data_IF_628122278463
#
_entry.id   IF_628122278463
#
_cell.length_a   1.000
_cell.length_b   1.000
_cell.length_c   1.000
_cell.angle_alpha   90.00
_cell.angle_beta   90.00
_cell.angle_gamma   90.00
#
_symmetry.space_group_name_H-M   'P 1'
#
loop_
_entity.id
_entity.type
_entity.pdbx_description
1 polymer ?
#
# COMPACT_ATOMS: atom_id res chain seq x y z
N UNK A 1 8.45 -72.15 6.15
CA UNK A 1 9.43 -71.72 7.16
C UNK A 1 10.54 -71.15 6.26
N UNK A 2 11.04 -70.09 6.48
CA UNK A 2 12.56 -68.91 6.06
C UNK A 2 11.82 -68.35 4.13
N UNK A 3 11.67 -66.91 4.58
CA UNK A 3 11.83 -66.51 3.35
C UNK A 3 13.33 -65.89 2.88
N UNK A 4 13.49 -65.39 1.60
CA UNK A 4 14.46 -64.69 1.13
C UNK A 4 15.94 -65.27 0.84
N UNK A 5 16.05 -64.97 -0.38
CA UNK A 5 17.75 -64.25 -0.89
C UNK A 5 17.61 -64.81 -2.67
N UNK A 6 18.61 -64.02 -3.94
CA UNK A 6 19.25 -62.97 -3.57
C UNK A 6 19.30 -61.81 -5.04
N UNK A 7 19.20 -60.36 -4.83
CA UNK A 7 19.59 -59.79 -5.81
C UNK A 7 20.79 -60.75 -7.12
N UNK A 8 20.12 -59.87 -8.24
CA UNK A 8 20.96 -60.13 -9.57
C UNK A 8 20.93 -58.69 -10.48
N UNK A 9 22.09 -57.92 -10.62
CA UNK A 9 22.84 -57.78 -11.76
C UNK A 9 22.05 -56.19 -12.17
N UNK A 10 22.23 -55.73 -12.87
CA UNK A 10 22.93 -54.98 -14.32
C UNK A 10 24.17 -53.88 -13.95
N UNK A 11 25.29 -54.29 -14.76
CA UNK A 11 26.63 -53.50 -14.90
C UNK A 11 26.28 -52.81 -16.24
N UNK A 12 26.61 -51.44 -16.85
CA UNK A 12 26.88 -51.14 -17.85
C UNK A 12 27.74 -50.43 -17.78
N UNK A 13 28.84 -50.80 -18.71
CA UNK A 13 30.34 -49.90 -19.58
C UNK A 13 30.63 -48.62 -19.54
N UNK A 14 31.41 -48.15 -18.84
CA UNK A 14 32.46 -47.16 -19.62
C UNK A 14 32.34 -46.49 -20.88
N UNK A 15 32.12 -45.43 -21.19
CA UNK A 15 32.51 -44.78 -22.71
C UNK A 15 33.09 -43.67 -22.16
N UNK A 16 34.77 -43.69 -23.02
CA UNK A 16 35.91 -43.12 -23.17
C UNK A 16 35.65 -41.43 -23.01
N UNK A 17 36.43 -40.44 -22.85
CA UNK A 17 36.39 -39.00 -22.67
C UNK A 17 37.37 -39.09 -24.26
N UNK A 18 36.70 -37.65 -25.09
CA UNK A 18 37.94 -36.90 -25.73
C UNK A 18 37.49 -35.68 -25.34
N UNK A 19 39.02 -35.15 -24.85
CA UNK A 19 39.89 -33.73 -24.71
C UNK A 19 39.07 -32.94 -25.66
N UNK A 20 38.24 -31.70 -25.35
CA UNK A 20 37.66 -30.23 -25.76
C UNK A 20 38.38 -29.43 -25.28
N UNK A 21 39.33 -28.87 -26.21
CA UNK A 21 39.89 -27.15 -25.77
C UNK A 21 39.70 -26.16 -24.68
N UNK A 22 40.39 -26.24 -23.63
CA UNK A 22 40.48 -24.95 -22.87
C UNK A 22 40.35 -23.97 -22.99
N UNK A 23 39.23 -23.37 -22.59
CA UNK A 23 39.18 -21.64 -23.16
C UNK A 23 39.02 -21.08 -21.62
N UNK A 24 39.89 -20.21 -21.17
CA UNK A 24 39.86 -19.42 -19.75
C UNK A 24 38.89 -18.27 -19.62
N UNK A 25 37.42 -19.15 -18.71
CA UNK A 25 36.40 -17.65 -18.14
C UNK A 25 36.83 -16.90 -17.27
N UNK A 26 36.89 -15.87 -17.35
CA UNK A 26 37.31 -14.86 -16.23
C UNK A 26 36.26 -14.95 -15.30
N UNK A 27 37.26 -15.20 -14.13
CA UNK A 27 36.30 -15.28 -12.83
C UNK A 27 36.18 -13.93 -12.34
N UNK A 28 35.25 -13.40 -12.66
CA UNK A 28 34.09 -12.68 -12.07
C UNK A 28 32.30 -12.43 -12.01
N UNK A 29 32.47 -13.52 -11.35
CA UNK A 29 30.89 -13.31 -10.86
C UNK A 29 31.33 -14.27 -9.64
N UNK A 30 31.38 -13.31 -8.45
CA UNK A 30 31.15 -13.37 -7.35
C UNK A 30 29.73 -12.79 -7.18
N UNK A 31 28.32 -13.76 -7.27
CA UNK A 31 27.22 -14.10 -6.21
C UNK A 31 26.80 -13.02 -5.48
N UNK A 32 27.06 -11.51 -5.49
CA UNK A 32 26.51 -10.77 -4.58
C UNK A 32 25.47 -11.17 -4.42
N UNK A 33 25.03 -11.83 -3.20
CA UNK A 33 23.93 -12.49 -2.43
C UNK A 33 23.06 -11.11 -2.51
N UNK A 34 21.68 -12.22 -2.12
CA UNK A 34 20.78 -10.55 -1.43
C UNK A 34 21.49 -9.88 -0.43
N UNK A 35 22.10 -8.82 -0.36
CA UNK A 35 22.64 -7.39 0.42
C UNK A 35 21.37 -7.77 1.52
N UNK A 36 21.46 -8.84 2.63
CA UNK A 36 20.78 -8.78 3.95
C UNK A 36 20.79 -7.23 4.42
N UNK A 37 20.26 -6.34 3.89
CA UNK A 37 20.71 -5.14 4.39
C UNK A 37 20.25 -5.30 6.14
N UNK A 38 21.74 -5.08 6.86
CA UNK A 38 21.75 -4.64 7.90
C UNK A 38 20.89 -3.62 8.83
N UNK A 39 19.51 -3.84 8.72
CA UNK A 39 18.82 -2.44 9.55
C UNK A 39 19.14 -2.27 10.79
N UNK A 40 20.33 -1.15 11.18
CA UNK A 40 20.81 -0.07 12.44
C UNK A 40 19.09 -0.26 12.61
N UNK A 41 19.16 -1.38 14.49
CA UNK A 41 18.03 -0.92 14.94
C UNK A 41 18.39 0.43 15.68
N UNK A 42 17.72 1.51 15.28
CA UNK A 42 17.03 3.03 16.09
C UNK A 42 15.91 2.45 17.16
N UNK A 43 15.54 1.14 16.87
CA UNK A 43 14.41 0.75 17.54
C UNK A 43 14.64 -0.22 19.02
N UNK A 44 15.85 0.06 19.25
CA UNK A 44 15.97 -0.17 20.75
C UNK A 44 16.16 0.58 21.83
N UNK A 45 14.46 1.14 22.02
CA UNK A 45 14.12 1.55 23.03
C UNK A 45 14.10 3.13 22.91
N UNK A 46 13.43 3.57 21.94
CA UNK A 46 12.74 5.34 22.37
C UNK A 46 12.38 5.03 23.97
N UNK A 47 11.71 4.23 24.58
CA UNK A 47 11.39 4.59 25.92
C UNK A 47 12.26 4.24 27.21
N UNK A 48 13.53 3.49 26.96
CA UNK A 48 13.70 3.42 28.20
C UNK A 48 15.36 4.32 28.39
N UNK A 49 15.26 5.13 27.61
CA UNK A 49 16.42 6.19 27.40
C UNK A 49 16.00 7.77 27.60
N UNK A 50 14.86 7.83 27.02
CA UNK A 50 14.04 9.18 27.19
C UNK A 50 13.63 10.04 28.92
N UNK A 51 14.86 10.89 28.92
CA UNK A 51 14.77 11.41 30.60
C UNK A 51 16.52 10.82 31.55
N UNK A 52 17.13 10.42 30.66
CA UNK A 52 18.49 10.02 31.70
C UNK A 52 19.40 11.30 31.27
N UNK A 53 19.67 12.15 32.18
CA UNK A 53 20.58 13.46 31.98
C UNK A 53 22.17 12.71 31.45
N UNK A 54 22.34 13.78 30.52
CA UNK A 54 23.86 13.25 29.62
C UNK A 54 24.67 13.99 30.98
N UNK A 55 25.34 12.38 31.72
CA UNK A 55 26.83 13.46 32.38
C UNK A 55 27.51 13.71 31.50
N UNK A 56 28.04 14.98 32.21
CA UNK A 56 28.79 16.33 31.28
C UNK A 56 30.41 15.66 31.03
N UNK A 57 30.27 13.94 31.72
CA UNK A 57 31.84 13.44 31.69
C UNK A 57 32.14 12.35 30.72
N UNK A 58 31.20 12.05 29.85
CA UNK A 58 31.07 11.04 28.75
C UNK A 58 31.76 11.62 27.54
N UNK A 59 33.17 12.79 27.76
CA UNK A 59 33.68 13.23 26.50
C UNK A 59 34.59 12.43 25.77
N UNK A 60 34.49 10.70 26.28
CA UNK A 60 35.76 9.88 25.41
C UNK A 60 35.07 8.65 25.31
N UNK A 61 33.84 8.07 25.38
CA UNK A 61 32.75 6.81 24.96
C UNK A 61 32.77 6.81 23.72
N UNK A 62 33.51 6.51 22.56
CA UNK A 62 32.95 6.15 21.22
C UNK A 62 31.52 5.37 21.11
N UNK A 63 30.82 5.77 21.17
CA UNK A 63 28.79 5.59 20.77
C UNK A 63 28.40 6.84 20.64
N UNK A 64 28.98 7.64 20.08
CA UNK A 64 28.11 8.33 19.12
C UNK A 64 28.07 7.90 17.46
N UNK A 65 26.71 7.70 17.58
CA UNK A 65 26.41 6.95 16.39
C UNK A 65 26.75 8.26 15.06
N UNK A 66 27.72 7.35 14.11
CA UNK A 66 28.33 8.79 13.21
C UNK A 66 27.04 9.06 12.24
N UNK A 67 25.64 8.44 12.23
CA UNK A 67 24.83 8.96 11.28
C UNK A 67 24.22 10.60 12.02
N UNK A 68 23.73 10.34 13.52
CA UNK A 68 23.46 11.50 13.93
C UNK A 68 24.36 12.86 14.01
N UNK A 69 25.37 12.80 14.60
CA UNK A 69 26.36 13.83 13.95
C UNK A 69 26.67 14.19 12.73
N UNK A 70 26.43 13.25 11.76
CA UNK A 70 26.05 13.67 10.19
C UNK A 70 24.59 14.14 9.65
N UNK A 71 24.00 13.95 10.45
CA UNK A 71 22.44 14.49 10.06
C UNK A 71 22.09 16.33 10.75
N UNK A 72 23.09 16.32 11.85
CA UNK A 72 23.77 17.72 12.57
C UNK A 72 24.33 18.89 11.82
N UNK A 73 24.95 18.15 11.04
CA UNK A 73 26.25 18.82 10.16
C UNK A 73 25.74 19.99 9.24
N UNK A 74 25.75 21.72 9.27
CA UNK A 74 25.32 21.96 8.59
C UNK A 74 26.19 21.80 6.87
N UNK A 75 27.27 21.59 6.88
CA UNK A 75 27.88 21.30 5.96
C UNK A 75 27.65 20.25 4.97
N UNK A 76 27.41 19.24 5.97
CA UNK A 76 26.97 17.47 5.11
C UNK A 76 25.62 17.82 4.58
N UNK A 77 24.86 19.14 5.18
CA UNK A 77 23.66 19.17 4.74
C UNK A 77 23.75 20.18 3.29
N UNK A 78 24.50 21.16 3.53
CA UNK A 78 24.70 21.50 2.48
C UNK A 78 25.54 20.77 1.30
N UNK A 79 26.15 20.06 1.42
CA UNK A 79 26.92 19.34 0.38
C UNK A 79 25.82 18.14 -0.02
N UNK A 80 24.89 17.77 0.71
CA UNK A 80 23.95 16.92 0.32
C UNK A 80 22.96 17.44 -0.23
N UNK A 81 22.39 19.37 -0.21
CA UNK A 81 21.57 19.73 -0.96
C UNK A 81 22.37 19.89 -2.35
N UNK A 82 23.74 20.52 -2.34
CA UNK A 82 24.68 20.92 -3.44
C UNK A 82 23.97 19.24 -4.43
N UNK A 83 24.60 18.37 -3.80
CA UNK A 83 24.52 16.95 -4.95
C UNK A 83 23.02 16.66 -5.44
N UNK A 84 22.44 17.21 -4.35
CA UNK A 84 20.39 16.74 -5.52
C UNK A 84 20.39 17.97 -6.15
N UNK A 85 21.16 19.02 -5.99
CA UNK A 85 20.48 20.00 -7.23
C UNK A 85 21.29 19.69 -8.02
N UNK A 86 22.66 19.04 -8.18
CA UNK A 86 23.32 18.73 -9.38
C UNK A 86 23.12 17.35 -9.96
N UNK A 87 22.16 17.20 -9.54
CA UNK A 87 21.41 15.44 -10.35
C UNK A 87 21.43 15.40 -11.55
N UNK A 88 22.54 15.14 -12.47
CA UNK A 88 23.32 14.48 -13.26
C UNK A 88 22.60 14.88 -15.07
N UNK A 89 22.52 16.39 -14.70
CA UNK A 89 21.96 16.51 -16.48
C UNK A 89 22.60 18.65 -15.89
N UNK A 90 24.26 18.13 -16.76
CA UNK A 90 24.91 19.69 -17.24
C UNK A 90 25.08 20.03 -18.36
N UNK A 91 23.69 19.50 -19.18
CA UNK A 91 23.25 19.66 -21.07
C UNK A 91 22.18 19.72 -21.64
N UNK A 92 21.62 20.60 -20.68
CA UNK A 92 19.99 21.06 -21.31
C UNK A 92 19.76 22.41 -21.75
N UNK A 93 19.28 22.31 -22.73
CA UNK A 93 18.67 23.77 -23.57
C UNK A 93 18.18 24.78 -23.06
N UNK A 94 17.74 24.48 -21.57
CA UNK A 94 16.53 25.59 -20.85
C UNK A 94 17.35 25.88 -19.69
N UNK A 95 18.56 25.53 -19.51
CA UNK A 95 19.51 26.30 -18.38
C UNK A 95 19.61 27.45 -17.90
N UNK A 96 19.54 28.12 -18.85
CA UNK A 96 19.66 30.02 -19.07
C UNK A 96 18.20 30.81 -18.36
N UNK A 97 17.12 29.76 -18.33
CA UNK A 97 15.56 30.14 -18.38
C UNK A 97 15.51 29.78 -17.06
N UNK A 98 15.97 28.43 -16.32
CA UNK A 98 15.97 28.33 -15.16
C UNK A 98 16.61 28.82 -14.25
N UNK A 99 18.00 29.91 -14.35
CA UNK A 99 18.38 30.34 -13.54
C UNK A 99 17.91 32.08 -12.91
N UNK A 100 17.21 32.79 -14.47
CA UNK A 100 16.63 33.75 -14.39
C UNK A 100 15.61 34.16 -13.57
N UNK A 101 15.04 32.97 -12.64
CA UNK A 101 13.63 33.19 -11.59
C UNK A 101 14.22 33.54 -10.43
N UNK A 102 15.43 32.91 -10.31
CA UNK A 102 16.44 33.04 -9.18
C UNK A 102 16.70 34.88 -7.90
N UNK A 103 16.18 35.55 -8.95
CA UNK A 103 16.23 37.00 -8.32
C UNK A 103 15.41 37.94 -7.61
N UNK A 104 13.97 37.22 -7.44
CA UNK A 104 12.54 37.64 -7.26
C UNK A 104 11.56 37.03 -6.43
N UNK A 105 11.97 36.25 -5.62
CA UNK A 105 10.96 35.25 -4.55
C UNK A 105 10.90 36.20 -3.41
N UNK A 106 9.49 36.69 -2.95
CA UNK A 106 9.52 37.16 -1.49
C UNK A 106 9.76 36.48 -0.14
N UNK A 107 10.00 36.49 0.58
CA UNK A 107 10.20 35.39 1.96
C UNK A 107 9.68 33.71 1.89
N UNK A 108 9.92 33.22 2.05
CA UNK A 108 9.26 31.97 2.58
C UNK A 108 9.18 32.05 4.10
N UNK A 109 7.66 31.64 4.00
CA UNK A 109 7.48 31.67 5.37
C UNK A 109 7.66 30.20 6.36
N UNK A 110 8.53 30.29 7.19
CA UNK A 110 9.33 29.26 8.17
C UNK A 110 7.71 28.25 8.25
N UNK A 111 7.33 27.22 7.66
CA UNK A 111 6.71 26.48 8.31
C UNK A 111 6.24 25.57 6.78
N UNK A 112 6.34 25.51 5.66
CA UNK A 112 6.78 24.75 4.42
C UNK A 112 6.91 23.51 4.57
N UNK A 113 5.99 22.92 4.98
CA UNK A 113 6.84 21.21 5.12
C UNK A 113 7.80 20.89 3.76
N UNK A 114 8.76 20.58 4.10
CA UNK A 114 9.84 19.87 3.38
C UNK A 114 9.52 18.96 2.81
N UNK A 115 9.12 19.77 1.44
CA UNK A 115 8.64 18.71 0.56
C UNK A 115 9.80 17.88 -0.11
N UNK A 116 10.42 16.18 0.38
CA UNK A 116 11.03 15.31 0.51
C UNK A 116 11.38 15.49 -1.18
N UNK A 117 12.55 15.63 -2.14
CA UNK A 117 12.34 15.66 -3.37
C UNK A 117 11.88 14.05 -3.70
N UNK A 118 11.07 14.05 -4.16
CA UNK A 118 10.27 12.58 -4.89
C UNK A 118 10.93 12.44 -6.21
N UNK A 119 12.46 12.40 -6.05
CA UNK A 119 13.32 12.04 -6.96
C UNK A 119 13.11 10.27 -7.27
N UNK A 120 13.19 9.65 -8.18
CA UNK A 120 12.97 8.29 -8.37
C UNK A 120 13.83 7.32 -7.62
N UNK A 121 15.32 7.98 -7.68
CA UNK A 121 16.22 7.46 -6.69
C UNK A 121 15.76 7.56 -5.53
N UNK A 122 14.96 8.17 -4.80
CA UNK A 122 15.07 8.91 -3.46
C UNK A 122 13.83 7.33 -3.08
N UNK A 123 12.84 7.45 -4.13
CA UNK A 123 11.41 6.95 -4.03
C UNK A 123 11.98 5.11 -4.53
N UNK A 124 13.19 5.08 -4.94
CA UNK A 124 13.23 3.63 -5.56
C UNK A 124 13.05 2.21 -4.62
N UNK A 125 13.58 2.96 -3.28
CA UNK A 125 13.93 1.70 -2.26
C UNK A 125 12.47 1.26 -1.76
N UNK A 126 11.56 1.86 -1.62
CA UNK A 126 9.85 1.95 -1.02
C UNK A 126 9.03 1.57 -2.37
N UNK A 127 9.33 1.73 -3.19
CA UNK A 127 8.35 1.96 -4.80
C UNK A 127 8.43 0.81 -5.27
N UNK A 128 9.98 0.14 -5.44
CA UNK A 128 10.41 -0.85 -6.16
C UNK A 128 11.50 -1.80 -5.36
N UNK A 129 10.75 -2.33 -4.19
CA UNK A 129 11.90 -2.89 -3.01
C UNK A 129 12.48 -4.41 -4.22
N UNK A 130 11.74 -5.00 -5.10
CA UNK A 130 12.23 -6.29 -5.49
C UNK A 130 12.49 -6.16 -7.41
N UNK A 131 12.98 -5.36 -8.21
CA UNK A 131 13.26 -5.17 -9.32
C UNK A 131 13.28 -6.31 -10.28
N UNK A 132 13.82 -7.26 -10.10
CA UNK A 132 13.48 -8.35 -10.76
C UNK A 132 12.56 -9.30 -10.76
N UNK A 133 11.65 -9.42 -9.69
CA UNK A 133 10.53 -9.90 -9.96
C UNK A 133 9.58 -9.12 -10.66
N UNK A 134 9.51 -7.83 -10.27
CA UNK A 134 8.59 -6.86 -10.99
C UNK A 134 9.06 -7.12 -13.06
N UNK A 135 10.45 -7.12 -13.11
CA UNK A 135 10.85 -7.55 -14.76
C UNK A 135 10.19 -8.88 -15.40
N UNK A 136 10.32 -10.00 -14.01
CA UNK A 136 9.85 -11.01 -14.91
C UNK A 136 8.04 -11.33 -14.83
N UNK A 137 7.71 -10.14 -14.37
CA UNK A 137 6.01 -10.17 -13.90
C UNK A 137 5.65 -9.42 -15.21
N UNK A 138 6.49 -8.00 -15.33
CA UNK A 138 6.15 -7.23 -16.51
C UNK A 138 6.44 -7.99 -18.03
N UNK A 139 7.67 -9.18 -18.40
CA UNK A 139 7.97 -10.22 -19.50
C UNK A 139 6.23 -11.20 -19.36
N UNK A 140 5.94 -11.43 -18.73
CA UNK A 140 4.32 -12.68 -18.52
C UNK A 140 3.94 -11.96 -18.95
N UNK A 141 3.21 -10.22 -18.44
CA UNK A 141 2.27 -9.39 -18.82
C UNK A 141 2.23 -8.48 -20.62
N UNK A 142 3.07 -8.71 -20.95
CA UNK A 142 3.64 -8.23 -22.31
C UNK A 142 3.48 -9.68 -23.00
N UNK A 143 3.85 -10.77 -22.90
CA UNK A 143 3.90 -12.03 -23.64
C UNK A 143 1.99 -12.14 -23.64
N UNK A 144 1.78 -11.97 -22.71
CA UNK A 144 0.36 -12.51 -22.46
C UNK A 144 -0.52 -11.47 -23.45
N UNK A 145 -0.35 -9.99 -23.28
CA UNK A 145 -0.82 -8.66 -24.37
C UNK A 145 -0.34 -9.24 -25.69
N UNK A 146 0.65 -9.82 -26.15
CA UNK A 146 0.69 -10.19 -27.07
C UNK A 146 0.45 -11.58 -28.06
N UNK A 147 -0.18 -12.47 -27.11
CA UNK A 147 -0.90 -13.93 -27.12
C UNK A 147 -2.32 -13.68 -27.34
N UNK A 148 -2.97 -12.29 -26.78
CA UNK A 148 -4.11 -11.87 -26.48
C UNK A 148 -4.13 -10.73 -27.95
N UNK A 149 -3.04 -10.58 -29.37
CA UNK A 149 -3.17 -9.21 -29.62
C UNK A 149 -4.15 -7.98 -29.76
N UNK A 150 -3.95 -7.63 -28.70
CA UNK A 150 -4.37 -6.88 -28.05
C UNK A 150 -5.37 -6.47 -27.49
N UNK A 151 -6.32 -7.16 -27.77
CA UNK A 151 -7.83 -8.14 -27.20
C UNK A 151 -8.14 -7.18 -25.82
N UNK A 152 -8.45 -6.37 -25.31
CA UNK A 152 -9.28 -6.60 -23.64
C UNK A 152 -10.16 -7.22 -23.39
N UNK A 153 -10.07 -7.60 -22.08
CA UNK A 153 -11.39 -8.35 -21.42
C UNK A 153 -12.28 -7.24 -20.56
N UNK A 154 -13.55 -7.47 -20.65
CA UNK A 154 -14.05 -6.87 -19.36
C UNK A 154 -13.82 -6.10 -18.40
N UNK A 155 -13.05 -6.36 -17.63
CA UNK A 155 -12.47 -6.48 -16.19
C UNK A 155 -11.53 -4.83 -16.80
N UNK A 156 -10.32 -5.32 -17.93
CA UNK A 156 -9.57 -4.35 -17.83
C UNK A 156 -10.41 -3.35 -18.41
N UNK A 157 -11.09 -3.15 -19.58
CA UNK A 157 -11.96 -2.14 -19.62
C UNK A 157 -12.29 -1.28 -19.11
N UNK A 158 -13.23 -2.00 -18.07
CA UNK A 158 -13.82 -1.53 -16.65
C UNK A 158 -12.72 -0.55 -16.00
N UNK A 159 -11.42 -0.98 -15.42
CA UNK A 159 -10.72 -1.13 -14.86
C UNK A 159 -9.82 0.43 -15.43
N UNK A 160 -9.71 0.43 -17.04
CA UNK A 160 -8.97 1.21 -17.71
C UNK A 160 -10.08 2.44 -17.61
N UNK A 161 -11.20 2.18 -17.55
CA UNK A 161 -12.41 3.87 -17.58
C UNK A 161 -12.91 3.60 -16.47
N UNK A 162 -13.36 3.29 -15.67
CA UNK A 162 -14.14 3.87 -14.85
C UNK A 162 -13.24 3.65 -13.56
N UNK A 163 -13.48 5.01 -12.87
CA UNK A 163 -13.15 5.49 -11.75
C UNK A 163 -13.30 4.72 -10.48
N UNK A 164 -12.31 3.87 -9.65
CA UNK A 164 -13.25 3.10 -8.21
C UNK A 164 -11.90 3.54 -6.72
N UNK A 165 -12.52 3.50 -6.01
CA UNK A 165 -11.90 3.55 -4.77
C UNK A 165 -12.15 2.56 -3.68
N UNK A 166 -11.46 1.81 -3.29
CA UNK A 166 -11.94 1.10 -2.27
C UNK A 166 -11.04 1.46 -0.44
N UNK A 167 -12.19 1.82 0.35
CA UNK A 167 -11.53 2.34 1.12
C UNK A 167 -12.23 1.67 2.65
N UNK A 168 -11.00 1.59 3.14
CA UNK A 168 -11.35 0.50 4.78
C UNK A 168 -11.48 1.00 5.75
N UNK A 169 -12.16 0.83 6.65
CA UNK A 169 -12.27 1.53 7.90
C UNK A 169 -11.07 0.54 8.78
N UNK A 170 -10.95 1.38 10.13
CA UNK A 170 -10.38 0.89 11.29
C UNK A 170 -11.41 -0.20 12.00
N UNK A 171 -10.64 -0.70 12.70
CA UNK A 171 -11.36 -2.26 13.56
C UNK A 171 -12.44 -1.30 14.71
N UNK A 172 -13.18 -1.73 14.60
CA UNK A 172 -14.65 -1.18 15.17
C UNK A 172 -15.08 -2.07 16.73
N UNK A 173 -15.95 -1.80 18.12
CA UNK A 173 -16.33 -2.82 18.88
C UNK A 173 -17.23 -3.60 18.30
N UNK A 174 -17.49 -3.90 17.61
CA UNK A 174 -18.88 -4.34 16.85
C UNK A 174 -18.64 -5.58 16.56
N UNK A 175 -20.10 -6.51 16.44
CA UNK A 175 -19.92 -7.54 15.71
C UNK A 175 -20.46 -7.58 14.11
N UNK A 176 -20.40 -8.47 13.03
CA UNK A 176 -20.49 -8.07 12.12
C UNK A 176 -21.85 -8.12 11.75
N UNK A 177 -22.64 -9.03 12.37
CA UNK A 177 -24.21 -8.81 12.10
C UNK A 177 -24.86 -7.89 12.45
N UNK A 178 -24.37 -7.10 13.75
CA UNK A 178 -25.04 -5.58 13.69
C UNK A 178 -24.30 -4.35 12.78
N UNK A 179 -23.20 -4.23 12.15
CA UNK A 179 -22.84 -3.69 11.39
C UNK A 179 -23.07 -3.66 9.87
N UNK A 180 -23.44 -5.37 9.50
CA UNK A 180 -24.06 -5.62 8.32
C UNK A 180 -25.56 -4.86 7.94
N UNK A 181 -26.02 -4.42 9.38
CA UNK A 181 -27.38 -3.94 8.76
C UNK A 181 -27.09 -2.36 8.58
N UNK A 182 -26.35 -1.64 8.84
CA UNK A 182 -25.99 -0.36 8.27
C UNK A 182 -24.85 -0.33 6.72
N UNK A 183 -24.25 -1.16 6.94
CA UNK A 183 -23.69 -1.48 5.39
C UNK A 183 -24.25 -1.41 4.18
N UNK A 184 -25.94 -2.84 4.56
CA UNK A 184 -26.74 -3.05 3.36
C UNK A 184 -27.49 -1.76 3.42
N UNK A 185 -27.89 -0.93 4.42
CA UNK A 185 -28.93 0.54 4.33
C UNK A 185 -27.96 1.39 3.21
N UNK A 186 -26.79 1.72 3.01
CA UNK A 186 -25.85 2.64 2.44
C UNK A 186 -25.69 2.26 0.95
N UNK A 187 -25.59 0.63 0.92
CA UNK A 187 -25.35 -0.25 -0.13
C UNK A 187 -26.31 0.56 -1.83
N UNK A 188 -25.92 1.24 -2.93
CA UNK A 188 -26.29 1.56 -3.77
C UNK A 188 -26.97 3.30 -3.66
N UNK A 189 -26.58 3.67 -2.12
CA UNK A 189 -27.08 5.31 -2.46
C UNK A 189 -25.91 6.34 -2.62
N UNK A 190 -25.85 7.44 -3.23
CA UNK A 190 -25.30 8.68 -3.20
C UNK A 190 -24.42 9.00 -2.04
N UNK A 191 -23.07 9.56 -2.18
CA UNK A 191 -22.23 9.70 -1.01
C UNK A 191 -23.28 10.52 0.25
N UNK A 192 -23.63 11.24 -0.43
CA UNK A 192 -23.97 12.35 0.29
C UNK A 192 -25.85 12.11 1.25
N UNK A 193 -26.36 11.26 0.53
CA UNK A 193 -27.64 10.74 1.45
C UNK A 193 -26.71 9.91 2.22
N UNK A 194 -25.82 8.76 1.97
CA UNK A 194 -25.10 7.83 3.04
C UNK A 194 -25.01 8.21 4.34
N UNK A 195 -24.16 9.60 4.02
CA UNK A 195 -23.83 10.46 4.87
C UNK A 195 -25.33 10.71 6.02
N UNK A 196 -25.89 11.75 5.16
CA UNK A 196 -26.89 12.12 5.49
C UNK A 196 -27.76 11.11 6.56
N UNK A 197 -28.20 9.57 5.82
CA UNK A 197 -28.54 8.82 6.50
C UNK A 197 -28.18 7.91 8.07
N UNK A 198 -26.67 8.07 8.24
CA UNK A 198 -25.77 7.80 8.81
C UNK A 198 -26.29 8.73 10.18
N UNK A 199 -26.15 10.28 9.71
CA UNK A 199 -25.93 11.11 10.40
C UNK A 199 -27.79 11.04 11.52
N UNK A 200 -28.80 10.64 11.46
CA UNK A 200 -29.94 10.70 11.69
C UNK A 200 -30.27 9.19 12.34
N UNK A 201 -29.03 8.19 12.15
CA UNK A 201 -29.25 6.94 12.24
C UNK A 201 -29.30 6.98 13.92
N UNK A 202 -29.74 6.01 14.43
CA UNK A 202 -30.00 6.05 15.87
C UNK A 202 -28.86 4.94 16.72
N UNK A 203 -28.50 4.20 15.76
CA UNK A 203 -27.28 2.92 15.95
C UNK A 203 -26.40 3.99 15.99
N UNK A 204 -25.49 3.15 16.98
CA UNK A 204 -24.21 3.72 17.62
C UNK A 204 -23.20 4.20 16.90
N UNK A 205 -22.63 2.58 16.22
CA UNK A 205 -21.67 2.98 15.22
C UNK A 205 -22.36 3.58 13.98
N UNK A 206 -23.46 4.19 13.68
CA UNK A 206 -23.51 5.04 12.42
C UNK A 206 -22.24 6.08 12.24
N UNK A 207 -22.14 6.73 13.77
CA UNK A 207 -21.36 8.05 13.98
C UNK A 207 -20.01 7.36 13.10
N UNK A 208 -19.37 6.08 13.60
CA UNK A 208 -18.36 5.88 13.33
C UNK A 208 -18.40 5.70 11.73
N UNK A 209 -19.39 5.20 11.04
CA UNK A 209 -19.56 4.51 9.60
C UNK A 209 -19.61 5.97 8.22
N UNK A 210 -20.44 7.23 9.68
CA UNK A 210 -19.77 8.20 8.69
C UNK A 210 -19.06 9.18 8.59
N UNK A 211 -17.92 8.69 9.66
CA UNK A 211 -16.83 9.47 9.46
C UNK A 211 -16.14 8.57 8.38
N UNK A 212 -16.11 7.44 8.34
CA UNK A 212 -15.11 6.67 6.85
C UNK A 212 -15.79 7.25 5.72
N UNK A 213 -17.17 7.91 5.95
CA UNK A 213 -18.03 7.94 4.63
C UNK A 213 -17.09 9.19 4.42
N UNK A 214 -17.21 10.32 4.95
CA UNK A 214 -16.47 11.88 5.10
C UNK A 214 -14.86 11.12 4.05
N UNK A 215 -14.10 10.43 4.99
CA UNK A 215 -12.84 9.95 4.91
C UNK A 215 -12.41 9.21 3.52
N UNK A 216 -13.48 8.65 2.92
CA UNK A 216 -13.64 7.86 1.71
C UNK A 216 -13.90 9.00 0.60
N UNK A 217 -14.95 9.84 0.90
CA UNK A 217 -15.22 10.85 0.01
C UNK A 217 -13.60 11.85 -0.39
N UNK A 218 -13.06 12.39 0.61
CA UNK A 218 -12.18 13.13 0.35
C UNK A 218 -10.66 12.56 -0.20
N UNK A 219 -10.59 11.01 0.05
CA UNK A 219 -9.62 10.29 -0.57
C UNK A 219 -10.08 9.90 -2.16
N UNK A 220 -11.56 9.89 -1.90
CA UNK A 220 -11.66 9.61 -3.83
C UNK A 220 -11.66 10.68 -4.63
N UNK A 221 -12.14 12.04 -4.34
CA UNK A 221 -11.56 13.47 -4.30
C UNK A 221 -9.88 13.38 -4.82
N UNK A 222 -8.91 13.16 -3.75
CA UNK A 222 -7.84 13.92 -3.94
C UNK A 222 -6.60 12.59 -4.46
N UNK A 223 -7.51 11.00 -4.04
CA UNK A 223 -6.30 10.53 -5.15
C UNK A 223 -6.77 9.93 -5.81
N UNK A 224 -8.08 10.06 -6.62
CA UNK A 224 -8.64 9.48 -8.22
C UNK A 224 -9.48 10.39 -8.69
N UNK A 225 -9.28 11.73 -8.56
CA UNK A 225 -9.79 12.71 -8.86
C UNK A 225 -11.31 12.65 -9.34
N UNK A 226 -12.44 11.53 -8.29
CA UNK A 226 -13.96 11.48 -8.70
C UNK A 226 -14.38 13.00 -8.10
N UNK A 227 -15.79 13.29 -8.49
CA UNK A 227 -16.24 13.79 -8.07
C UNK A 227 -16.45 15.39 -8.50
N UNK A 228 -15.59 15.93 -9.64
CA UNK A 228 -15.45 17.10 -10.40
C UNK A 228 -15.75 17.39 -11.10
N UNK A 229 -16.76 17.17 -12.12
CA UNK A 229 -17.04 17.47 -13.22
C UNK A 229 -18.50 18.73 -13.39
N UNK A 230 -18.96 18.65 -11.51
CA UNK A 230 -19.44 19.62 -11.17
C UNK A 230 -19.08 21.16 -11.88
N UNK A 231 -18.01 21.47 -11.20
CA UNK A 231 -17.22 22.51 -11.08
C UNK A 231 -16.32 22.76 -12.15
N UNK A 232 -15.96 21.64 -13.27
CA UNK A 232 -15.36 21.32 -14.61
C UNK A 232 -16.37 21.91 -15.73
N UNK A 233 -17.87 22.02 -15.21
CA UNK A 233 -19.04 22.17 -16.30
C UNK A 233 -19.48 21.21 -17.02
N UNK A 234 -18.87 19.70 -16.65
CA UNK A 234 -19.49 18.65 -17.22
C UNK A 234 -20.76 17.81 -16.78
N UNK A 235 -22.00 18.88 -16.80
CA UNK A 235 -23.22 18.48 -16.99
C UNK A 235 -23.30 17.67 -18.06
N UNK A 236 -24.69 16.35 -17.76
CA UNK A 236 -25.04 15.97 -19.21
C UNK A 236 -26.46 17.32 -19.59
N UNK A 237 -26.12 17.12 -20.69
CA UNK A 237 -27.16 18.61 -21.40
C UNK A 237 -28.57 17.69 -20.93
N UNK A 238 -28.58 17.17 -21.11
CA UNK A 238 -30.43 15.76 -20.73
C UNK A 238 -29.93 14.83 -19.74
N UNK A 239 -30.70 15.00 -18.72
CA UNK A 239 -30.61 13.98 -17.14
C UNK A 239 -30.67 12.10 -17.64
N UNK A 240 -30.05 11.57 -17.61
CA UNK A 240 -29.72 10.07 -18.16
C UNK A 240 -31.15 9.27 -17.07
N UNK A 241 -31.66 8.71 -17.55
CA UNK A 241 -32.49 8.03 -16.66
C UNK A 241 -32.17 6.06 -16.54
N UNK A 242 -31.55 6.04 -15.60
CA UNK A 242 -30.76 4.57 -15.43
C UNK A 242 -31.79 3.94 -14.51
N UNK A 243 -31.91 3.02 -14.42
CA UNK A 243 -32.91 1.73 -13.74
C UNK A 243 -31.63 0.96 -13.10
N UNK A 244 -31.68 1.23 -11.53
CA UNK A 244 -30.76 0.31 -10.45
C UNK A 244 -31.11 -1.20 -10.57
N UNK A 245 -30.23 -2.44 -10.63
CA UNK A 245 -30.62 -3.62 -10.66
C UNK A 245 -31.45 -4.14 -9.30
N UNK A 246 -31.71 -3.26 -8.32
CA UNK A 246 -33.11 -3.17 -7.74
C UNK A 246 -34.50 -2.85 -7.86
N UNK A 247 -34.72 -2.16 -9.12
CA UNK A 247 -35.54 -1.81 -10.15
C UNK A 247 -36.16 -0.50 -9.68
N UNK A 248 -35.15 0.30 -8.75
CA UNK A 248 -35.11 1.79 -8.93
C UNK A 248 -34.80 2.79 -9.57
N UNK A 249 -35.74 3.61 -10.36
CA UNK A 249 -35.42 4.49 -11.25
C UNK A 249 -34.81 5.73 -10.45
N UNK A 250 -33.66 6.23 -11.14
CA UNK A 250 -32.42 7.40 -10.67
C UNK A 250 -32.25 8.03 -12.02
N UNK A 251 -32.37 9.32 -11.81
CA UNK A 251 -32.27 10.36 -13.03
C UNK A 251 -30.69 11.02 -12.12
N UNK A 252 -29.75 10.69 -13.97
CA UNK A 252 -28.40 11.05 -13.03
C UNK A 252 -28.45 12.19 -14.14
N UNK A 253 -27.81 13.41 -13.23
CA UNK A 253 -27.75 14.94 -14.10
C UNK A 253 -26.33 14.62 -14.22
N UNK A 254 -25.23 14.65 -13.11
CA UNK A 254 -23.93 14.28 -13.07
C UNK A 254 -23.42 13.35 -13.13
N UNK A 255 -22.63 12.75 -14.22
CA UNK A 255 -22.02 11.53 -14.58
C UNK A 255 -20.86 11.15 -13.39
N UNK A 256 -19.98 12.13 -12.90
CA UNK A 256 -18.81 11.96 -11.90
C UNK A 256 -19.45 12.24 -10.40
N UNK A 257 -20.59 12.01 -10.24
CA UNK A 257 -21.34 11.50 -8.72
C UNK A 257 -20.82 10.46 -8.40
N UNK A 258 -20.48 10.57 -6.99
CA UNK A 258 -20.00 9.86 -6.45
C UNK A 258 -20.93 8.59 -5.68
N UNK A 259 -21.03 7.59 -5.56
CA UNK A 259 -21.89 6.82 -5.22
C UNK A 259 -21.14 5.18 -4.45
N UNK A 260 -21.66 4.77 -3.32
CA UNK A 260 -21.68 3.58 -3.02
C UNK A 260 -21.62 2.61 -3.66
N UNK A 261 -21.04 2.04 -4.94
CA UNK A 261 -21.45 0.55 -5.63
C UNK A 261 -21.39 -0.63 -4.64
N UNK A 262 -20.37 -0.90 -3.99
CA UNK A 262 -20.83 -1.71 -2.90
C UNK A 262 -20.04 -1.52 -1.47
N UNK A 263 -20.52 -1.94 -0.44
CA UNK A 263 -20.42 -2.25 0.77
C UNK A 263 -20.71 -3.55 1.67
N UNK A 264 -19.72 -3.82 2.39
CA UNK A 264 -19.78 -5.03 2.61
C UNK A 264 -19.04 -5.13 3.93
N UNK A 265 -18.89 -5.98 5.16
CA UNK A 265 -18.12 -6.29 6.70
C UNK A 265 -17.14 -7.47 6.30
N UNK A 266 -16.16 -6.64 6.86
CA UNK A 266 -15.14 -8.11 7.57
C UNK A 266 -14.82 -7.84 9.06
N UNK A 267 -14.79 -9.04 9.62
CA UNK A 267 -14.36 -9.81 10.61
C UNK A 267 -13.27 -9.30 11.31
N UNK A 268 -12.40 -8.62 12.35
CA UNK A 268 -11.36 -8.51 12.58
C UNK A 268 -11.35 -9.61 13.86
N UNK A 269 -9.69 -9.30 14.40
CA UNK A 269 -9.56 -10.15 15.85
C UNK A 269 -10.41 -10.05 16.95
N UNK A 270 -10.57 -11.04 17.56
CA UNK A 270 -11.18 -10.92 18.75
C UNK A 270 -10.45 -10.10 19.64
N UNK A 271 -11.34 -8.82 19.76
CA UNK A 271 -10.78 -8.11 21.32
C UNK A 271 -10.52 -8.84 22.65
N UNK A 272 -11.30 -9.39 22.98
CA UNK A 272 -11.08 -10.35 23.94
C UNK A 272 -12.12 -11.38 24.24
N UNK A 273 -11.76 -12.22 25.03
CA UNK A 273 -12.85 -13.33 25.90
C UNK A 273 -12.66 -13.39 27.30
N UNK A 274 -13.88 -13.74 27.66
CA UNK A 274 -13.92 -13.81 29.12
C UNK A 274 -15.09 -15.05 29.32
N UNK A 275 -14.78 -15.58 30.37
CA UNK A 275 -15.29 -17.23 31.09
C UNK A 275 -16.93 -16.70 31.24
N UNK A 276 -17.73 -17.07 31.12
CA UNK A 276 -19.28 -16.87 31.41
C UNK A 276 -19.45 -18.30 31.94
N UNK A 277 -19.88 -17.60 33.91
CA UNK A 277 -20.18 -18.76 34.54
C UNK A 277 -21.75 -18.49 35.16
N UNK A 278 -22.13 -20.20 34.52
CA UNK A 278 -23.30 -20.37 34.65
C UNK A 278 -23.68 -21.42 35.67
N UNK A 279 -25.29 -21.40 36.03
CA UNK A 279 -25.55 -22.53 37.17
C UNK A 279 -24.79 -24.33 36.51
N UNK A 280 -25.00 -24.62 37.92
CA UNK A 280 -24.53 -26.05 37.86
C UNK A 280 -23.46 -26.13 37.34
N UNK A 281 -22.44 -25.94 37.69
CA UNK A 281 -20.84 -25.73 37.25
C UNK A 281 -20.88 -25.48 35.62
N UNK A 282 -21.25 -25.00 34.93
CA UNK A 282 -21.41 -25.16 33.59
C UNK A 282 -20.23 -23.78 33.52
N UNK A 283 -20.02 -23.64 32.17
CA UNK A 283 -18.59 -22.69 31.61
C UNK A 283 -19.32 -22.13 29.97
N UNK A 284 -19.22 -20.80 29.80
CA UNK A 284 -19.13 -20.34 28.67
C UNK A 284 -18.49 -19.67 28.14
N UNK A 285 -17.80 -19.11 27.10
CA UNK A 285 -16.44 -18.58 26.77
C UNK A 285 -17.46 -17.29 25.70
N UNK A 286 -17.61 -16.01 26.48
CA UNK A 286 -18.30 -14.86 25.63
C UNK A 286 -16.78 -14.50 24.78
N UNK A 287 -16.66 -14.22 23.77
CA UNK A 287 -15.65 -13.58 23.11
C UNK A 287 -16.37 -11.80 22.56
N UNK A 288 -15.34 -11.07 22.77
CA UNK A 288 -15.85 -9.46 22.45
C UNK A 288 -15.33 -9.76 20.85
N UNK A 289 -16.10 -9.60 20.13
CA UNK A 289 -15.95 -8.46 18.19
C UNK A 289 -15.11 -7.86 17.93
N UNK A 290 -14.71 -7.60 17.04
CA UNK A 290 -14.61 -6.47 16.24
C UNK A 290 -14.56 -6.85 14.63
N UNK A 291 -14.66 -5.42 13.81
CA UNK A 291 -15.36 -5.53 12.53
C UNK A 291 -15.08 -4.16 11.99
N UNK A 292 -14.59 -4.62 10.65
CA UNK A 292 -14.69 -3.51 9.59
C UNK A 292 -15.22 -3.30 8.65
N UNK A 293 -15.48 -2.39 7.80
CA UNK A 293 -16.52 -2.35 6.71
C UNK A 293 -15.86 -2.86 5.48
N UNK A 294 -14.58 -2.88 5.65
CA UNK A 294 -13.51 -4.30 4.66
C UNK A 294 -12.87 -5.17 5.50
N UNK A 295 -13.48 -6.25 4.90
CA UNK A 295 -12.49 -7.63 4.99
C UNK A 295 -10.61 -6.97 4.49
N UNK A 296 -9.85 -7.35 5.88
CA UNK A 296 -8.26 -6.96 5.41
C UNK A 296 -7.84 -8.09 4.30
N UNK A 297 -7.58 -7.69 3.09
CA UNK A 297 -6.55 -8.25 2.26
C UNK A 297 -4.98 -8.15 2.74
N UNK A 298 -4.34 -8.27 3.62
CA UNK A 298 -3.41 -8.65 4.66
C UNK A 298 -3.43 -9.74 4.91
N UNK A 299 -5.18 -10.70 5.19
CA UNK A 299 -5.31 -12.07 5.39
C UNK A 299 -5.18 -12.62 4.24
N UNK A 300 -5.23 -12.48 3.18
CA UNK A 300 -5.10 -13.23 2.09
C UNK A 300 -3.66 -13.62 0.90
N UNK A 301 -2.83 -12.95 1.85
CA UNK A 301 -1.03 -13.09 1.64
C UNK A 301 -0.56 -14.41 2.10
N UNK A 302 -0.95 -14.91 3.25
CA UNK A 302 -0.49 -16.02 4.04
C UNK A 302 -0.87 -17.08 3.21
N UNK A 303 -1.80 -17.90 2.25
CA UNK A 303 -1.72 -19.05 1.87
C UNK A 303 -1.34 -18.92 0.20
N UNK A 304 -0.33 -17.91 -0.48
CA UNK A 304 -0.23 -18.28 -1.37
C UNK A 304 1.19 -18.78 -1.19
N UNK A 305 1.56 -20.18 -1.12
CA UNK A 305 2.57 -20.11 -1.26
C UNK A 305 2.45 -21.89 -1.74
#
# INVERSE_FOLDING_TARGET
>A
MSLRLATRRLAVSARSANPVSSTPTPLWSVSVGPSVQRRHKWAANIFKGWGKPKNKDAASSSTADPVTSQLDDPKSREQFLEKSMYSGVEDNIFQDEIEAPSKGRPEAAPGGAEVEQKTKENMALIVDPDPRSRIRWQRKKVIKMVQNNGRLSKEERIRMNERELLHKSEFMATSVKKLTMLARQIAGKPIDEAILQMKWSKKKFAAEVRYYLEEARDLAIAQRGMGLGKVNGETLAKPCKIQTQKGKWLEVEDPTSIYIAQSWVGRGPWRGKRIDYKGRGRMGIIRHPSTSTLPNSENTISNLC
#
